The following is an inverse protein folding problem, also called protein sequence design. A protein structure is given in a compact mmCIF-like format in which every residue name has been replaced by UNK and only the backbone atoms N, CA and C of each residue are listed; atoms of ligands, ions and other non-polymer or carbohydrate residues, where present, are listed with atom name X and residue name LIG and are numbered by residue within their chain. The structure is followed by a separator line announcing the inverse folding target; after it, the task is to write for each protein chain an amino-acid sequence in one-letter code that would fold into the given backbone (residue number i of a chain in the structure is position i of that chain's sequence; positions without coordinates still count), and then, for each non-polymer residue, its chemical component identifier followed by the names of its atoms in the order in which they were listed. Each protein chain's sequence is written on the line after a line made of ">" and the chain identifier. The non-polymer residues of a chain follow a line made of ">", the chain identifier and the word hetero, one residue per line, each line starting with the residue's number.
data_IF_434055719944
#
_entry.id   IF_434055719944
#
_cell.length_a   1.000
_cell.length_b   1.000
_cell.length_c   1.000
_cell.angle_alpha   90.00
_cell.angle_beta   90.00
_cell.angle_gamma   90.00
#
_symmetry.space_group_name_H-M   'P 1'
#
loop_
_entity.id
_entity.type
_entity.pdbx_description
1 polymer ?
#
# COMPACT_ATOMS: atom_id res chain seq x y z
N UNK A 1 -14.21 23.52 -10.12
CA UNK A 1 -14.23 21.82 -9.35
C UNK A 1 -14.02 20.33 -10.50
N UNK A 2 -15.30 20.49 -10.68
CA UNK A 2 -15.46 20.00 -12.26
C UNK A 2 -14.23 20.28 -13.40
N UNK A 3 -14.11 21.11 -13.68
CA UNK A 3 -12.71 21.57 -15.32
C UNK A 3 -11.64 21.12 -14.13
N UNK A 4 -11.31 21.33 -13.51
CA UNK A 4 -9.77 20.78 -12.92
C UNK A 4 -9.73 20.09 -12.53
N UNK A 5 -10.57 18.68 -12.31
CA UNK A 5 -10.67 17.26 -12.19
C UNK A 5 -10.56 16.98 -13.92
N UNK A 6 -11.18 17.47 -14.48
CA UNK A 6 -11.42 17.25 -16.10
C UNK A 6 -9.67 17.29 -16.89
N UNK A 7 -8.87 18.40 -16.27
CA UNK A 7 -7.69 18.55 -16.53
C UNK A 7 -6.24 17.56 -15.87
N UNK A 8 -6.65 17.16 -14.40
CA UNK A 8 -5.79 16.28 -13.99
C UNK A 8 -5.84 15.63 -14.83
N UNK A 9 -7.08 14.48 -15.33
CA UNK A 9 -7.66 13.12 -15.85
C UNK A 9 -7.20 13.45 -17.11
N UNK A 10 -6.72 14.54 -17.86
CA UNK A 10 -6.70 14.56 -19.32
C UNK A 10 -5.43 13.63 -19.89
N UNK A 11 -4.19 13.28 -19.43
CA UNK A 11 -3.13 12.60 -19.40
C UNK A 11 -3.81 10.86 -19.28
N UNK A 12 -4.87 10.70 -18.14
CA UNK A 12 -5.66 9.29 -18.39
C UNK A 12 -6.13 8.91 -19.83
N UNK A 13 -6.71 10.19 -20.07
CA UNK A 13 -8.04 10.15 -20.91
C UNK A 13 -6.52 10.06 -22.20
N UNK A 14 -6.05 10.60 -22.68
CA UNK A 14 -4.93 10.70 -23.58
C UNK A 14 -4.61 9.46 -24.06
N UNK A 15 -4.04 8.28 -22.63
CA UNK A 15 -3.28 7.11 -22.70
C UNK A 15 -4.51 6.35 -22.83
N UNK A 16 -5.49 6.25 -22.29
CA UNK A 16 -7.27 5.85 -22.96
C UNK A 16 -6.94 5.19 -24.54
N UNK A 17 -6.73 6.34 -25.15
CA UNK A 17 -7.06 5.91 -26.42
C UNK A 17 -6.42 5.73 -27.56
N UNK A 18 -5.11 5.12 -26.74
CA UNK A 18 -3.56 4.29 -27.24
C UNK A 18 -3.99 3.28 -26.86
N UNK A 19 -5.10 2.62 -26.03
CA UNK A 19 -5.04 0.96 -25.59
C UNK A 19 -5.51 0.30 -27.68
N UNK A 20 -4.88 -0.79 -27.62
CA UNK A 20 -4.97 -1.40 -28.99
C UNK A 20 -5.88 -2.93 -28.58
N UNK A 21 -5.77 -3.64 -27.97
CA UNK A 21 -6.20 -4.69 -27.66
C UNK A 21 -7.64 -4.45 -27.02
N UNK A 22 -8.57 -5.55 -27.10
CA UNK A 22 -10.30 -5.78 -26.65
C UNK A 22 -10.02 -4.62 -26.01
N UNK A 23 -10.63 -3.46 -26.65
CA UNK A 23 -10.75 -2.11 -26.77
C UNK A 23 -11.46 -1.56 -28.09
N UNK A 24 -12.76 -1.56 -27.56
CA UNK A 24 -13.82 -0.78 -28.98
C UNK A 24 -13.42 0.78 -29.40
N UNK A 25 -13.32 1.50 -30.57
CA UNK A 25 -13.81 2.57 -30.70
C UNK A 25 -14.42 3.51 -29.71
N UNK A 26 -13.74 4.20 -28.53
CA UNK A 26 -14.61 5.05 -27.72
C UNK A 26 -14.79 6.31 -28.47
N UNK A 27 -15.58 6.79 -29.09
CA UNK A 27 -16.03 8.00 -29.87
C UNK A 27 -16.02 9.32 -28.66
N UNK A 28 -16.57 8.24 -27.57
CA UNK A 28 -17.13 9.41 -26.83
C UNK A 28 -15.66 10.28 -25.76
N UNK A 29 -14.29 9.30 -25.92
CA UNK A 29 -13.52 9.72 -25.34
C UNK A 29 -12.64 11.38 -25.82
N UNK A 30 -12.99 10.92 -27.19
CA UNK A 30 -12.57 12.69 -27.86
C UNK A 30 -13.25 13.63 -27.14
N UNK A 31 -14.53 13.88 -26.79
CA UNK A 31 -14.81 15.15 -26.09
C UNK A 31 -14.60 15.27 -24.80
N UNK A 32 -13.66 16.25 -24.30
CA UNK A 32 -13.10 16.88 -23.49
C UNK A 32 -13.78 17.23 -21.91
N UNK A 33 -15.57 17.62 -22.83
CA UNK A 33 -16.38 18.09 -22.01
C UNK A 33 -17.02 16.97 -21.30
N UNK A 34 -17.33 15.80 -21.79
CA UNK A 34 -17.77 14.66 -20.64
C UNK A 34 -16.71 13.98 -19.55
N UNK A 35 -17.40 13.56 -18.21
CA UNK A 35 -16.92 13.00 -17.55
C UNK A 35 -17.02 11.23 -18.19
N UNK A 36 -15.61 10.64 -17.61
CA UNK A 36 -15.61 9.38 -17.70
C UNK A 36 -15.08 8.44 -16.29
N UNK A 37 -15.62 7.16 -16.83
CA UNK A 37 -15.04 6.15 -15.86
C UNK A 37 -14.20 4.94 -16.43
N UNK A 38 -13.10 4.79 -15.57
CA UNK A 38 -12.11 3.84 -15.96
C UNK A 38 -12.34 2.80 -14.86
N UNK A 39 -11.88 1.49 -15.37
CA UNK A 39 -11.66 0.39 -14.24
C UNK A 39 -12.30 -0.77 -14.97
N UNK A 40 -12.52 -2.39 -14.57
CA UNK A 40 -12.92 -3.36 -14.56
C UNK A 40 -14.35 -3.51 -13.75
N UNK A 41 -15.30 -4.35 -14.66
CA UNK A 41 -16.46 -4.91 -14.16
C UNK A 41 -16.34 -6.73 -14.07
N UNK A 42 -17.22 -7.38 -13.50
CA UNK A 42 -17.25 -8.55 -12.81
C UNK A 42 -16.78 -9.81 -13.94
N UNK A 43 -17.04 -9.48 -14.88
CA UNK A 43 -17.33 -9.96 -16.21
C UNK A 43 -17.21 -9.52 -17.94
N UNK A 44 -17.16 -10.40 -18.48
CA UNK A 44 -16.83 -9.54 -19.76
C UNK A 44 -18.01 -9.25 -20.11
N UNK A 45 -17.89 -8.03 -20.59
CA UNK A 45 -19.14 -6.58 -21.23
C UNK A 45 -19.66 -7.24 -22.27
N UNK A 46 -21.02 -7.37 -22.73
CA UNK A 46 -22.23 -7.27 -23.84
C UNK A 46 -21.66 -6.97 -25.27
N UNK A 47 -21.09 -5.56 -24.90
CA UNK A 47 -20.18 -5.09 -26.42
C UNK A 47 -19.03 -5.14 -26.37
N UNK A 48 -18.00 -6.34 -25.57
CA UNK A 48 -16.72 -6.60 -25.44
C UNK A 48 -16.46 -6.80 -26.74
N UNK A 49 -15.20 -6.77 -27.71
CA UNK A 49 -14.53 -6.81 -28.85
C UNK A 49 -13.85 -8.09 -28.25
N UNK A 50 -13.98 -8.85 -29.34
CA UNK A 50 -13.04 -10.09 -29.14
C UNK A 50 -11.46 -9.94 -28.92
N UNK A 51 -11.00 -10.97 -28.42
CA UNK A 51 -9.03 -10.40 -28.25
C UNK A 51 -8.86 -12.04 -29.29
N UNK A 52 -8.10 -11.54 -30.09
CA UNK A 52 -7.31 -12.26 -31.19
C UNK A 52 -6.16 -12.64 -29.85
N UNK A 53 -6.02 -14.29 -30.54
CA UNK A 53 -4.91 -14.89 -29.11
C UNK A 53 -4.63 -16.12 -30.48
N UNK A 54 -3.35 -16.03 -30.59
CA UNK A 54 -2.52 -17.12 -31.30
C UNK A 54 -2.28 -18.83 -30.95
N UNK A 55 -2.78 -19.39 -32.33
CA UNK A 55 -2.28 -20.86 -32.22
C UNK A 55 -1.76 -21.26 -30.66
N UNK A 56 -1.95 -22.78 -30.28
CA UNK A 56 -3.03 -23.24 -30.03
C UNK A 56 -4.03 -22.52 -28.98
N UNK A 57 -3.96 -21.68 -28.53
CA UNK A 57 -4.45 -21.04 -28.23
C UNK A 57 -5.95 -19.98 -28.32
N UNK A 58 -6.19 -20.01 -29.30
CA UNK A 58 -7.70 -19.47 -30.31
C UNK A 58 -8.72 -20.69 -30.07
N UNK A 59 -8.46 -22.04 -29.70
CA UNK A 59 -9.04 -22.75 -29.28
C UNK A 59 -9.86 -22.11 -27.54
N UNK A 60 -9.53 -21.67 -27.27
CA UNK A 60 -10.04 -20.79 -25.84
C UNK A 60 -11.08 -19.97 -26.46
N UNK A 61 -12.63 -19.78 -26.38
CA UNK A 61 -13.78 -19.09 -26.57
C UNK A 61 -13.83 -18.07 -25.86
N UNK A 62 -13.04 -17.11 -26.17
CA UNK A 62 -13.89 -15.70 -25.05
C UNK A 62 -15.75 -15.99 -25.26
N UNK A 63 -15.71 -16.01 -23.89
CA UNK A 63 -17.43 -16.28 -23.54
C UNK A 63 -18.29 -14.75 -24.45
N UNK A 64 -19.57 -15.22 -24.83
CA UNK A 64 -20.08 -14.35 -24.89
C UNK A 64 -20.32 -13.36 -23.67
N UNK A 65 -20.30 -12.03 -23.89
CA UNK A 65 -20.49 -11.10 -22.56
C UNK A 65 -21.71 -10.68 -22.08
N UNK A 66 -21.92 -10.75 -20.97
CA UNK A 66 -23.15 -10.66 -20.13
C UNK A 66 -23.13 -9.04 -19.17
N UNK A 67 -21.69 -8.63 -18.38
CA UNK A 67 -21.56 -7.77 -17.72
C UNK A 67 -21.93 -6.19 -18.62
N UNK A 68 -22.88 -5.65 -17.44
CA UNK A 68 -22.84 -4.57 -17.93
C UNK A 68 -21.25 -3.35 -17.53
N UNK A 69 -21.31 -2.71 -18.88
CA UNK A 69 -20.21 -1.55 -18.88
C UNK A 69 -20.07 -0.89 -17.86
N UNK A 70 -20.14 -1.13 -16.52
CA UNK A 70 -19.79 0.09 -15.50
C UNK A 70 -18.79 -0.72 -14.42
N UNK A 71 -17.22 0.53 -14.43
CA UNK A 71 -16.72 -0.56 -13.88
C UNK A 71 -16.69 -0.42 -12.30
N UNK A 72 -16.55 -1.25 -11.88
CA UNK A 72 -16.43 -1.40 -10.62
C UNK A 72 -15.68 -1.71 -9.12
N UNK A 73 -14.93 -0.41 -8.23
CA UNK A 73 -13.49 -0.79 -7.70
C UNK A 73 -13.38 -1.34 -6.81
N UNK A 74 -14.43 -2.58 -6.73
CA UNK A 74 -13.66 -3.46 -6.23
C UNK A 74 -13.05 -4.73 -7.40
N UNK A 75 -14.19 -5.10 -8.32
CA UNK A 75 -13.26 -5.86 -9.56
C UNK A 75 -12.01 -5.05 -10.16
N UNK A 76 -12.27 -3.91 -10.36
CA UNK A 76 -11.16 -2.76 -10.55
C UNK A 76 -9.70 -3.15 -9.88
N UNK A 77 -10.09 -3.00 -8.11
CA UNK A 77 -9.07 -3.43 -7.55
C UNK A 77 -8.31 -4.79 -7.87
N UNK A 78 -9.22 -6.24 -8.00
CA UNK A 78 -9.04 -7.28 -8.16
C UNK A 78 -8.00 -7.77 -9.57
N UNK A 79 -8.79 -7.08 -10.70
CA UNK A 79 -7.63 -6.76 -11.59
C UNK A 79 -6.72 -6.46 -11.78
N UNK A 80 -6.58 -5.17 -11.31
CA UNK A 80 -5.12 -4.60 -10.62
C UNK A 80 -3.90 -5.77 -10.03
N UNK A 81 -4.50 -6.03 -9.19
CA UNK A 81 -3.84 -7.11 -8.32
C UNK A 81 -3.48 -8.22 -9.19
N UNK A 82 -4.55 -8.78 -9.90
CA UNK A 82 -4.04 -10.34 -10.90
C UNK A 82 -2.63 -9.65 -12.17
N UNK A 83 -2.95 -8.34 -12.65
CA UNK A 83 -2.49 -7.95 -14.03
C UNK A 83 -0.52 -7.54 -12.96
N UNK A 84 -0.71 -6.93 -12.01
CA UNK A 84 0.50 -6.52 -11.02
C UNK A 84 1.30 -8.05 -10.73
N UNK A 85 0.83 -9.29 -10.65
CA UNK A 85 1.12 -10.33 -10.16
C UNK A 85 1.46 -11.17 -11.16
N UNK A 86 0.94 -10.80 -12.83
CA UNK A 86 0.95 -11.57 -14.18
C UNK A 86 2.56 -10.55 -14.45
N UNK A 87 2.57 -9.50 -14.43
CA UNK A 87 3.42 -8.88 -15.11
C UNK A 87 4.63 -8.61 -13.76
N UNK A 88 4.74 -9.48 -12.58
CA UNK A 88 6.32 -9.06 -11.88
C UNK A 88 7.04 -9.62 -12.22
N UNK A 89 8.01 -9.20 -11.81
CA UNK A 89 9.49 -9.88 -11.49
C UNK A 89 9.99 -11.09 -11.64
N UNK A 90 9.17 -11.44 -10.52
CA UNK A 90 9.54 -13.46 -9.92
C UNK A 90 8.43 -14.27 -10.87
N UNK A 91 7.19 -13.90 -11.20
CA UNK A 91 6.72 -14.34 -12.58
C UNK A 91 7.41 -14.60 -13.97
N UNK A 92 8.38 -13.50 -14.26
CA UNK A 92 8.90 -13.43 -15.49
C UNK A 92 9.85 -14.01 -15.35
N UNK A 93 11.18 -14.21 -13.95
CA UNK A 93 11.98 -14.85 -13.99
C UNK A 93 12.06 -16.32 -13.94
N UNK A 94 10.70 -17.06 -13.17
CA UNK A 94 9.97 -18.37 -13.10
C UNK A 94 9.75 -18.82 -14.47
N UNK A 95 9.76 -17.90 -15.49
CA UNK A 95 8.59 -18.38 -16.39
C UNK A 95 7.73 -19.16 -16.50
N UNK A 96 6.70 -18.16 -15.59
CA UNK A 96 5.52 -19.04 -15.51
C UNK A 96 4.51 -18.90 -16.57
N UNK A 97 4.10 -17.92 -17.15
CA UNK A 97 3.51 -17.45 -18.67
C UNK A 97 4.25 -18.10 -20.03
N UNK A 98 3.51 -18.47 -20.86
CA UNK A 98 3.86 -18.63 -22.24
C UNK A 98 3.88 -17.70 -23.02
N UNK A 99 4.50 -17.28 -23.91
CA UNK A 99 4.86 -15.94 -24.69
C UNK A 99 3.54 -15.57 -25.01
N UNK A 100 2.36 -16.11 -25.45
CA UNK A 100 0.54 -15.18 -25.43
C UNK A 100 0.22 -14.98 -24.38
N UNK A 101 0.75 -15.47 -22.95
CA UNK A 101 0.10 -14.92 -22.21
C UNK A 101 0.94 -13.61 -21.64
N UNK A 102 2.09 -13.82 -21.61
CA UNK A 102 3.10 -12.76 -21.46
C UNK A 102 3.07 -11.42 -22.36
N UNK A 103 2.38 -11.47 -23.88
CA UNK A 103 1.73 -10.53 -24.64
C UNK A 103 0.93 -9.69 -24.17
N UNK A 104 -0.22 -10.78 -23.94
CA UNK A 104 -1.53 -10.25 -22.88
C UNK A 104 -1.53 -9.26 -22.15
N UNK A 105 -0.56 -10.34 -21.02
CA UNK A 105 0.14 -9.71 -19.61
C UNK A 105 0.60 -8.02 -19.76
N UNK A 106 1.61 -7.84 -20.70
CA UNK A 106 2.25 -6.82 -21.10
C UNK A 106 1.02 -5.65 -21.50
N UNK A 107 0.31 -5.83 -22.90
CA UNK A 107 -0.92 -4.65 -23.16
C UNK A 107 -1.46 -4.43 -22.13
N UNK A 108 -1.95 -5.33 -21.09
CA UNK A 108 -3.12 -5.05 -19.91
C UNK A 108 -2.56 -4.20 -18.86
N UNK A 109 -1.05 -4.02 -18.72
CA UNK A 109 -0.42 -3.52 -17.96
C UNK A 109 -0.01 -1.63 -17.99
N UNK A 110 -0.43 -1.73 -19.17
CA UNK A 110 -0.99 0.07 -19.55
C UNK A 110 -2.24 0.25 -19.23
N UNK A 111 -3.49 -0.62 -19.45
CA UNK A 111 -4.92 -0.55 -18.10
C UNK A 111 -4.65 -0.40 -17.09
N UNK A 112 -4.23 -0.87 -16.33
CA UNK A 112 -3.33 -1.08 -15.05
C UNK A 112 -3.18 0.43 -14.66
N UNK A 113 -1.97 0.64 -14.89
CA UNK A 113 -1.65 2.32 -14.73
C UNK A 113 -2.37 3.20 -14.98
N UNK A 114 -3.62 3.30 -15.98
CA UNK A 114 -4.51 4.08 -16.49
C UNK A 114 -5.21 3.97 -15.36
N UNK A 115 -5.81 2.71 -15.03
CA UNK A 115 -6.82 2.84 -14.39
C UNK A 115 -6.00 2.82 -12.44
N UNK A 116 -5.38 2.55 -12.33
CA UNK A 116 -4.88 3.12 -10.78
C UNK A 116 -4.40 5.04 -10.85
N UNK A 117 -4.62 5.03 -11.76
CA UNK A 117 -4.10 6.38 -12.15
C UNK A 117 -5.51 7.20 -11.98
N UNK A 118 -6.16 7.05 -12.68
CA UNK A 118 -7.71 7.30 -12.67
C UNK A 118 -8.22 7.26 -11.37
N UNK A 119 -8.20 6.13 -10.36
CA UNK A 119 -8.86 6.06 -9.31
C UNK A 119 -7.84 6.82 -8.38
N UNK A 120 -6.65 7.24 -7.80
CA UNK A 120 -5.71 7.75 -7.39
C UNK A 120 -5.89 9.47 -7.41
N UNK A 121 -5.89 10.00 -8.73
CA UNK A 121 -6.73 11.45 -8.88
C UNK A 121 -7.61 11.27 -8.51
N UNK A 122 -9.23 10.49 -8.58
CA UNK A 122 -10.22 10.75 -8.56
C UNK A 122 -10.28 10.79 -6.43
N UNK A 123 -9.56 10.04 -5.90
CA UNK A 123 -9.56 9.82 -4.58
C UNK A 123 -8.99 10.94 -3.80
N UNK A 124 -7.63 11.65 -4.43
CA UNK A 124 -6.54 12.47 -3.60
C UNK A 124 -6.88 13.88 -4.45
N UNK A 125 -7.98 14.07 -5.23
CA UNK A 125 -8.10 15.37 -5.99
C UNK A 125 -8.29 16.65 -5.17
N UNK A 126 -7.75 17.19 -4.90
CA UNK A 126 -7.77 18.94 -4.31
C UNK A 126 -6.06 18.74 -3.41
N UNK A 127 -6.07 20.03 -2.59
CA UNK A 127 -5.09 20.35 -1.94
C UNK A 127 -5.36 20.65 -0.39
N UNK A 128 -6.83 20.68 -0.22
CA UNK A 128 -7.39 20.64 1.69
C UNK A 128 -7.73 19.20 2.29
N UNK A 129 -9.18 18.58 1.45
CA UNK A 129 -9.69 17.28 1.76
C UNK A 129 -9.31 16.52 0.81
N UNK A 130 -8.59 15.27 0.47
CA UNK A 130 -9.21 14.16 -0.07
C UNK A 130 -10.61 13.71 -0.29
N UNK A 131 -11.00 13.91 -1.24
CA UNK A 131 -12.40 13.09 -1.40
C UNK A 131 -12.99 11.92 -1.06
N UNK A 132 -11.73 10.55 -0.61
CA UNK A 132 -11.51 9.99 -0.26
C UNK A 132 -11.56 9.33 1.28
N UNK A 133 -11.55 10.83 1.97
CA UNK A 133 -11.76 11.08 3.08
C UNK A 133 -13.24 11.38 4.36
N UNK A 134 -13.78 11.95 2.86
CA UNK A 134 -15.07 11.81 2.98
C UNK A 134 -16.22 10.54 2.85
N UNK A 135 -15.91 9.51 4.09
CA UNK A 135 -16.54 8.62 3.76
C UNK A 135 -17.93 8.57 4.55
N UNK A 136 -19.13 7.02 3.55
CA UNK A 136 -18.50 6.55 2.86
C UNK A 136 -18.51 7.17 1.41
N UNK A 137 -17.71 5.91 0.73
CA UNK A 137 -17.76 6.60 -1.18
C UNK A 137 -18.90 6.39 -1.65
N UNK A 138 -19.37 7.20 -2.84
CA UNK A 138 -19.76 6.66 -3.52
C UNK A 138 -20.09 6.87 -4.45
N UNK A 139 -20.72 5.81 -5.45
CA UNK A 139 -20.34 5.99 -7.15
C UNK A 139 -21.63 6.79 -7.71
N UNK A 140 -21.22 7.14 -9.27
CA UNK A 140 -22.52 8.27 -9.66
C UNK A 140 -23.63 7.37 -9.97
N UNK A 141 -23.94 6.00 -9.37
CA UNK A 141 -25.28 5.20 -9.83
C UNK A 141 -25.91 5.73 -8.14
N UNK A 142 -25.19 6.47 -6.89
CA UNK A 142 -25.80 6.35 -5.92
C UNK A 142 -25.21 5.21 -5.21
N UNK A 143 -24.80 3.98 -5.65
CA UNK A 143 -24.23 3.03 -4.97
C UNK A 143 -22.81 3.49 -3.62
N UNK A 144 -23.25 2.75 -2.65
CA UNK A 144 -22.46 3.33 -1.30
C UNK A 144 -22.52 1.82 -0.25
N UNK A 145 -21.23 1.70 0.15
CA UNK A 145 -20.94 0.47 1.36
C UNK A 145 -18.68 0.80 1.72
N UNK A 146 -19.22 0.18 2.93
CA UNK A 146 -17.82 -0.36 3.48
C UNK A 146 -16.91 -1.14 2.16
N UNK A 147 -17.42 -1.74 1.81
CA UNK A 147 -16.49 -2.64 0.65
C UNK A 147 -16.11 -1.46 -0.78
N UNK A 148 -17.02 -0.80 -0.93
CA UNK A 148 -16.75 0.05 -2.58
C UNK A 148 -15.66 0.93 -1.85
N UNK A 149 -16.07 1.82 -0.11
CA UNK A 149 -14.94 2.26 0.15
C UNK A 149 -13.68 1.80 0.54
N UNK A 150 -13.67 0.64 1.29
CA UNK A 150 -11.93 0.01 0.79
C UNK A 150 -11.44 -0.17 -0.17
N UNK A 151 -12.00 -0.73 -1.37
CA UNK A 151 -11.70 -0.68 -2.76
C UNK A 151 -11.19 0.75 -3.51
N UNK A 152 -11.83 1.75 -3.19
CA UNK A 152 -11.30 3.12 -3.68
C UNK A 152 -10.03 3.29 -2.17
N UNK A 153 -9.80 3.05 -1.09
CA UNK A 153 -8.74 3.10 -0.14
C UNK A 153 -7.74 2.80 -0.77
N UNK A 154 -8.01 1.30 -1.18
CA UNK A 154 -6.93 0.49 -1.68
C UNK A 154 -6.55 0.81 -2.99
N UNK A 155 -7.41 1.36 -3.99
CA UNK A 155 -6.67 2.10 -5.10
C UNK A 155 -5.79 2.93 -4.85
N UNK A 156 -6.36 3.66 -3.97
CA UNK A 156 -5.52 5.25 -3.54
C UNK A 156 -3.79 4.60 -2.96
N UNK A 157 -3.64 3.52 -1.81
CA UNK A 157 -2.62 3.53 -1.47
C UNK A 157 -1.55 2.67 -2.75
N UNK A 158 -2.64 1.62 -3.37
CA UNK A 158 -1.63 1.40 -4.90
C UNK A 158 -1.16 2.68 -5.56
N UNK A 159 -1.88 3.57 -5.83
CA UNK A 159 -1.25 4.66 -6.25
C UNK A 159 -0.06 5.46 -5.98
N UNK A 160 -0.38 5.63 -4.59
CA UNK A 160 0.56 5.83 -3.92
C UNK A 160 1.88 5.39 -3.95
N UNK A 161 1.66 4.25 -3.77
CA UNK A 161 3.15 3.78 -3.61
C UNK A 161 3.53 3.28 -5.41
N UNK A 162 3.15 3.75 -6.20
CA UNK A 162 3.40 3.58 -7.87
C UNK A 162 4.58 4.76 -8.10
N UNK A 163 4.07 6.02 -7.81
CA UNK A 163 4.55 7.28 -7.79
C UNK A 163 5.02 7.68 -6.51
N UNK A 164 6.49 8.87 -7.15
CA UNK A 164 6.90 9.57 -6.34
C UNK A 164 5.56 10.77 -4.80
N UNK A 165 5.61 10.54 -4.06
CA UNK A 165 4.78 11.44 -2.72
C UNK A 165 5.10 12.00 -2.21
N UNK A 166 4.54 13.02 -1.16
CA UNK A 166 4.86 13.45 -0.17
C UNK A 166 5.30 12.36 1.05
N UNK A 167 6.11 12.70 1.90
CA UNK A 167 5.79 12.15 3.67
C UNK A 167 4.33 12.09 4.42
N UNK A 168 3.46 13.51 3.76
CA UNK A 168 2.29 13.81 4.56
C UNK A 168 1.41 12.75 4.04
N UNK A 169 1.65 12.17 2.58
CA UNK A 169 0.18 11.67 2.21
C UNK A 169 0.35 10.41 2.45
N UNK A 170 1.66 9.66 3.11
CA UNK A 170 1.55 8.31 4.13
C UNK A 170 0.81 8.44 4.82
N UNK A 171 1.34 9.81 5.75
CA UNK A 171 0.67 9.76 6.98
C UNK A 171 -1.23 10.13 7.30
N UNK A 172 -1.66 11.07 6.00
CA UNK A 172 -2.68 10.67 5.54
C UNK A 172 -3.53 9.45 5.01
N UNK A 173 -3.12 8.91 4.39
CA UNK A 173 -3.10 7.38 4.27
C UNK A 173 -3.36 6.29 5.37
N UNK A 174 -1.98 6.58 6.02
CA UNK A 174 -2.35 5.78 7.80
C UNK A 174 -3.37 6.06 8.13
N UNK A 175 -3.99 7.54 8.53
CA UNK A 175 -5.13 7.82 9.16
C UNK A 175 -6.23 7.55 8.32
N UNK A 176 -6.19 7.95 6.75
CA UNK A 176 -7.43 7.04 6.39
C UNK A 176 -7.81 5.32 6.11
N UNK A 177 -6.86 4.90 6.58
CA UNK A 177 -6.71 3.41 7.03
C UNK A 177 -7.54 3.16 8.37
N UNK A 178 -7.10 3.71 9.77
CA UNK A 178 -7.06 4.00 10.77
C UNK A 178 -8.99 4.32 10.98
N UNK A 179 -9.25 5.36 10.78
CA UNK A 179 -10.20 5.98 10.33
C UNK A 179 -11.57 5.05 10.18
N UNK A 180 -11.41 4.53 8.73
CA UNK A 180 -11.98 3.59 8.05
C UNK A 180 -11.82 2.32 8.82
N UNK A 181 -11.09 1.15 9.89
CA UNK A 181 -11.33 0.93 10.67
C UNK A 181 -11.92 1.26 11.54
N UNK A 182 -11.60 2.29 12.12
CA UNK A 182 -12.25 2.39 13.63
C UNK A 182 -14.17 3.15 12.76
N UNK A 183 -14.48 3.54 12.31
CA UNK A 183 -15.76 3.52 11.57
C UNK A 183 -16.74 2.00 11.39
N UNK A 184 -15.83 1.95 10.39
CA UNK A 184 -16.89 0.21 10.20
C UNK A 184 -17.16 -0.93 11.04
N UNK A 185 -16.67 -0.37 12.27
CA UNK A 185 -16.49 -1.32 13.09
C UNK A 185 -16.51 -3.42 12.45
N UNK A 186 -15.64 -3.91 11.33
CA UNK A 186 -15.87 -4.82 10.55
C UNK A 186 -15.32 -5.93 11.52
N UNK A 187 -15.07 -5.67 12.88
CA UNK A 187 -14.61 -6.27 14.15
C UNK A 187 -15.54 -6.19 15.02
N UNK A 188 -16.85 -5.51 15.64
CA UNK A 188 -17.30 -5.44 16.65
C UNK A 188 -18.15 -6.43 16.17
N UNK A 189 -19.03 -6.63 15.05
CA UNK A 189 -20.15 -7.64 14.88
C UNK A 189 -19.83 -9.27 15.15
N UNK A 190 -18.59 -9.80 15.50
CA UNK A 190 -18.12 -11.17 15.38
C UNK A 190 -19.08 -11.19 16.42
N UNK A 191 -18.97 -10.76 17.99
CA UNK A 191 -18.92 -11.31 19.40
C UNK A 191 -20.36 -11.28 19.90
N UNK A 192 -21.52 -11.48 19.33
CA UNK A 192 -22.94 -11.83 19.83
C UNK A 192 -23.14 -12.96 20.19
N UNK A 193 -22.90 -13.53 21.29
CA UNK A 193 -22.81 -15.12 21.05
C UNK A 193 -24.83 -15.44 21.35
N UNK A 194 -25.12 -15.88 20.14
CA UNK A 194 -26.73 -15.73 20.38
C UNK A 194 -27.26 -15.30 19.46
N UNK A 195 -26.60 -14.26 18.59
CA UNK A 195 -26.91 -13.40 17.20
C UNK A 195 -27.16 -14.41 16.09
N UNK A 196 -27.82 -14.53 15.49
CA UNK A 196 -27.76 -15.24 13.98
C UNK A 196 -26.67 -15.26 13.28
N UNK A 197 -26.26 -16.47 12.87
CA UNK A 197 -25.07 -16.55 12.55
C UNK A 197 -24.17 -15.28 11.78
N UNK A 198 -23.68 -14.60 11.56
CA UNK A 198 -23.14 -13.12 11.60
C UNK A 198 -23.74 -12.63 10.06
N UNK A 199 -24.39 -12.06 9.86
CA UNK A 199 -24.98 -11.53 8.64
C UNK A 199 -23.97 -12.09 7.24
N UNK A 200 -23.96 -13.31 7.12
CA UNK A 200 -22.93 -13.84 5.83
C UNK A 200 -23.15 -13.33 4.50
N UNK A 201 -23.57 -12.00 4.79
CA UNK A 201 -24.12 -11.32 3.29
C UNK A 201 -23.57 -10.16 3.56
N UNK A 202 -23.00 -9.15 4.71
CA UNK A 202 -22.85 -8.01 5.06
C UNK A 202 -22.41 -7.36 3.94
N UNK A 203 -21.42 -8.00 2.99
CA UNK A 203 -20.92 -6.79 2.30
C UNK A 203 -20.84 -8.42 0.97
N UNK A 204 -21.35 -8.12 -0.08
CA UNK A 204 -21.74 -8.38 -2.10
C UNK A 204 -21.67 -7.02 -2.86
N UNK A 205 -21.40 -7.76 -3.88
CA UNK A 205 -21.74 -6.89 -5.04
C UNK A 205 -22.83 -7.32 -6.33
N UNK A 206 -23.42 -7.04 -6.39
CA UNK A 206 -24.42 -7.34 -7.19
C UNK A 206 -23.67 -7.45 -8.45
N UNK A 207 -24.25 -8.82 -9.44
CA UNK A 207 -23.47 -8.59 -10.73
C UNK A 207 -24.52 -8.18 -11.75
N UNK A 208 -24.72 -7.03 -12.15
CA UNK A 208 -25.39 -6.35 -13.26
C UNK A 208 -25.41 -7.13 -14.64
N UNK A 209 -26.37 -7.63 -14.81
CA UNK A 209 -26.70 -8.31 -15.99
C UNK A 209 -26.31 -9.97 -16.14
N UNK A 210 -26.43 -10.50 -14.81
CA UNK A 210 -26.37 -11.65 -14.71
C UNK A 210 -27.54 -12.35 -14.39
N UNK A 211 -28.60 -11.49 -14.99
CA UNK A 211 -29.93 -11.69 -14.76
C UNK A 211 -30.71 -12.44 -16.20
N UNK A 212 -29.55 -11.98 -17.24
CA UNK A 212 -29.49 -11.92 -18.45
C UNK A 212 -29.49 -13.56 -19.08
N UNK A 213 -29.21 -14.40 -18.02
CA UNK A 213 -28.75 -15.55 -18.42
C UNK A 213 -29.45 -16.55 -17.19
N UNK A 214 -29.90 -16.06 -16.14
CA UNK A 214 -30.05 -16.79 -15.36
C UNK A 214 -30.59 -15.92 -14.12
N UNK A 215 -30.61 -16.95 -12.63
CA UNK A 215 -31.21 -15.67 -11.53
C UNK A 215 -29.93 -14.72 -11.81
N UNK A 216 -30.97 -13.35 -10.89
CA UNK A 216 -29.15 -12.20 -10.71
C UNK A 216 -28.69 -12.75 -9.34
N UNK A 217 -27.16 -12.37 -9.66
CA UNK A 217 -26.07 -13.26 -9.24
C UNK A 217 -24.98 -12.07 -8.28
N UNK A 218 -25.03 -12.23 -6.98
CA UNK A 218 -23.75 -11.55 -6.19
C UNK A 218 -22.98 -12.52 -5.88
N UNK A 219 -21.82 -11.38 -6.00
CA UNK A 219 -20.56 -11.61 -5.49
C UNK A 219 -19.84 -11.22 -3.99
N UNK A 220 -20.21 -12.60 -3.07
CA UNK A 220 -19.71 -12.24 -1.98
C UNK A 220 -18.61 -11.43 -1.47
N UNK A 221 -18.15 -10.35 -0.87
CA UNK A 221 -16.61 -10.11 -0.44
C UNK A 221 -16.30 -10.19 1.10
N UNK A 222 -15.27 -10.77 1.36
CA UNK A 222 -14.44 -10.62 2.74
C UNK A 222 -13.91 -9.00 2.99
N UNK A 223 -13.42 -8.36 3.40
CA UNK A 223 -13.14 -7.10 3.66
C UNK A 223 -12.27 -7.06 4.95
N UNK A 224 -11.73 -7.88 5.46
CA UNK A 224 -11.12 -8.30 6.60
C UNK A 224 -9.43 -8.46 6.43
N UNK A 225 -9.16 -9.34 5.36
CA UNK A 225 -7.72 -9.62 4.76
C UNK A 225 -7.52 -8.57 4.04
N UNK A 226 -8.26 -7.64 3.11
CA UNK A 226 -8.10 -6.68 2.27
C UNK A 226 -7.86 -5.55 3.20
N UNK A 227 -8.12 -5.51 4.59
CA UNK A 227 -7.87 -4.30 5.08
C UNK A 227 -6.32 -4.84 5.96
N UNK A 228 -6.64 -5.92 6.37
CA UNK A 228 -5.43 -6.35 6.93
C UNK A 228 -4.19 -6.10 6.11
N UNK A 229 -4.21 -6.49 4.52
CA UNK A 229 -3.10 -6.29 3.48
C UNK A 229 -2.83 -5.12 3.42
N UNK A 230 -3.82 -3.99 3.61
CA UNK A 230 -3.63 -2.63 3.52
C UNK A 230 -3.34 -1.91 4.41
N UNK A 231 -3.12 -2.46 6.04
CA UNK A 231 -2.54 -2.07 7.03
C UNK A 231 -0.93 -2.59 7.16
N UNK A 232 -0.50 -3.92 6.67
CA UNK A 232 0.84 -4.00 6.38
C UNK A 232 1.46 -3.50 5.53
N UNK A 233 1.14 -3.48 4.20
CA UNK A 233 1.63 -2.71 3.39
C UNK A 233 2.28 -0.75 3.66
N UNK A 234 0.73 -0.64 4.23
CA UNK A 234 1.11 1.39 4.78
C UNK A 234 2.44 1.23 6.06
N UNK A 235 1.83 0.00 6.95
CA UNK A 235 3.39 0.23 8.18
C UNK A 235 4.61 -0.62 7.42
N UNK A 236 4.97 -0.96 6.28
CA UNK A 236 6.59 -1.33 5.80
C UNK A 236 7.07 0.00 5.17
N UNK A 237 6.10 0.74 4.55
CA UNK A 237 6.14 1.76 3.75
C UNK A 237 6.32 3.50 4.63
N UNK A 238 5.21 3.53 5.59
CA UNK A 238 5.69 4.99 6.54
C UNK A 238 6.45 4.83 7.45
N UNK A 239 6.98 6.38 7.11
CA UNK A 239 8.25 6.97 8.24
C UNK A 239 8.10 6.90 9.27
N UNK A 240 6.69 7.03 9.95
CA UNK A 240 6.03 7.75 10.87
C UNK A 240 6.11 6.18 12.27
N UNK A 241 6.54 6.18 12.86
CA UNK A 241 6.88 5.12 14.08
C UNK A 241 5.30 4.60 14.75
N UNK A 242 4.93 6.17 15.25
CA UNK A 242 3.57 5.94 15.47
C UNK A 242 2.31 5.15 14.53
N UNK A 243 2.19 6.16 13.71
CA UNK A 243 1.45 5.52 12.55
C UNK A 243 1.48 3.73 11.81
N UNK A 244 3.22 3.08 12.22
CA UNK A 244 3.26 2.31 11.79
C UNK A 244 3.14 0.95 13.19
N UNK A 245 3.35 1.30 13.97
CA UNK A 245 2.58 0.79 15.19
C UNK A 245 1.28 0.64 15.41
N UNK A 246 0.42 1.65 14.92
CA UNK A 246 -0.91 1.14 15.19
C UNK A 246 -1.58 1.06 13.91
N UNK A 247 -0.89 0.87 12.97
CA UNK A 247 -1.17 -0.06 11.66
C UNK A 247 -0.51 -1.73 11.83
N UNK A 248 0.35 -1.88 12.66
CA UNK A 248 0.85 -3.37 12.98
C UNK A 248 -0.35 -4.11 13.85
N UNK A 249 -0.80 -2.72 15.06
CA UNK A 249 -1.73 -3.34 16.05
C UNK A 249 -2.67 -3.21 14.87
N UNK A 250 -3.70 -2.84 14.04
CA UNK A 250 -4.76 -3.01 13.25
C UNK A 250 -4.22 -4.52 12.91
N UNK A 251 -3.48 -4.59 12.08
CA UNK A 251 -3.19 -6.23 11.47
C UNK A 251 -3.12 -6.58 12.36
N UNK A 252 -2.62 -6.93 13.39
CA UNK A 252 -2.60 -8.01 14.76
C UNK A 252 -3.93 -8.50 15.18
N UNK A 253 -4.68 -7.21 15.31
CA UNK A 253 -6.27 -7.39 16.22
C UNK A 253 -6.93 -8.33 15.10
N UNK A 254 -6.66 -7.67 13.58
CA UNK A 254 -7.20 -8.71 12.76
C UNK A 254 -6.90 -10.29 12.26
N UNK A 255 -5.92 -10.32 12.52
CA UNK A 255 -5.09 -11.35 12.31
C UNK A 255 -5.51 -12.78 13.56
N UNK A 256 -5.44 -12.17 14.83
CA UNK A 256 -6.19 -12.85 16.03
C UNK A 256 -7.71 -13.82 15.90
N UNK A 257 -8.29 -12.97 14.91
CA UNK A 257 -9.35 -13.25 14.65
C UNK A 257 -9.69 -14.32 13.78
N UNK A 258 -9.47 -13.73 12.22
CA UNK A 258 -8.85 -14.68 11.04
C UNK A 258 -8.40 -16.08 11.89
N UNK A 259 -7.00 -16.16 12.30
CA UNK A 259 -6.64 -16.82 13.20
C UNK A 259 -7.42 -17.86 14.23
N UNK A 260 -8.37 -17.35 15.08
CA UNK A 260 -8.65 -18.12 15.56
C UNK A 260 -10.40 -18.81 15.40
N UNK A 261 -10.85 -17.93 14.62
CA UNK A 261 -12.37 -18.33 14.32
C UNK A 261 -12.30 -19.07 12.94
N UNK A 262 -11.31 -19.01 12.17
CA UNK A 262 -11.82 -19.35 10.98
C UNK A 262 -11.10 -20.42 10.36
N UNK A 263 -10.08 -21.30 11.21
CA UNK A 263 -8.90 -21.94 10.29
C UNK A 263 -9.31 -23.30 10.80
N UNK A 264 -9.80 -24.03 10.09
CA UNK A 264 -9.91 -25.29 9.83
C UNK A 264 -8.93 -26.45 10.03
N UNK A 265 -9.27 -27.97 10.48
CA UNK A 265 -7.99 -28.64 11.21
C UNK A 265 -6.81 -29.19 9.77
N UNK A 266 -7.06 -29.16 8.45
CA UNK A 266 -6.58 -28.81 7.44
C UNK A 266 -5.47 -27.87 7.01
N UNK A 267 -5.55 -26.55 7.97
CA UNK A 267 -5.04 -25.55 7.97
C UNK A 267 -5.37 -24.68 6.70
N UNK A 268 -6.39 -24.55 6.46
CA UNK A 268 -7.02 -24.14 5.67
C UNK A 268 -8.25 -22.88 6.18
N UNK A 269 -8.81 -21.83 5.42
CA UNK A 269 -9.97 -20.94 5.89
C UNK A 269 -11.12 -21.57 5.50
N UNK A 270 -12.66 -21.78 6.42
CA UNK A 270 -13.54 -21.56 5.95
C UNK A 270 -13.94 -20.08 5.64
N UNK A 271 -15.02 -20.73 4.60
CA UNK A 271 -16.12 -19.20 4.22
C UNK A 271 -17.16 -18.87 5.42
N UNK A 272 -17.08 -17.36 5.42
CA UNK A 272 -17.89 -17.40 6.46
C UNK A 272 -19.35 -17.49 5.99
N UNK A 273 -19.64 -17.45 4.97
CA UNK A 273 -20.81 -17.77 4.21
C UNK A 273 -21.71 -19.15 4.26
N UNK A 274 -20.86 -20.34 4.42
CA UNK A 274 -20.56 -21.98 4.60
C UNK A 274 -20.74 -22.16 5.62
N UNK A 275 -21.15 -23.31 5.81
CA UNK A 275 -20.77 -24.49 7.37
C UNK A 275 -19.59 -24.63 7.87
N UNK A 276 -19.21 -24.82 8.62
CA UNK A 276 -17.98 -25.31 8.61
C UNK A 276 -17.99 -26.98 8.13
N UNK A 277 -18.73 -27.47 7.49
CA UNK A 277 -18.52 -28.73 6.68
C UNK A 277 -18.77 -28.46 5.55
N UNK A 278 -18.79 -27.46 4.41
CA UNK A 278 -18.63 -27.25 3.47
C UNK A 278 -17.19 -26.65 2.75
N UNK A 279 -16.41 -27.00 3.47
CA UNK A 279 -14.54 -27.29 2.90
C UNK A 279 -14.59 -25.55 2.79
N UNK A 280 -13.03 -25.56 2.53
CA UNK A 280 -12.14 -24.46 2.24
C UNK A 280 -12.88 -23.47 1.55
N UNK A 281 -12.71 -21.85 2.01
CA UNK A 281 -12.71 -20.80 1.45
C UNK A 281 -11.16 -20.80 0.43
N UNK A 282 -11.08 -21.24 -0.70
CA UNK A 282 -10.17 -20.82 -1.83
C UNK A 282 -9.87 -19.13 -1.87
N UNK A 283 -11.17 -18.41 -2.07
CA UNK A 283 -10.51 -16.77 -1.71
C UNK A 283 -10.24 -16.33 -0.92
N UNK A 284 -11.20 -16.66 0.92
CA UNK A 284 -10.34 -16.26 2.02
C UNK A 284 -8.68 -16.31 2.10
N UNK A 285 -8.67 -17.99 1.84
CA UNK A 285 -7.05 -18.54 2.10
C UNK A 285 -6.44 -18.26 1.10
N UNK A 286 -6.60 -17.69 -0.30
CA UNK A 286 -5.49 -17.03 -1.15
C UNK A 286 -5.71 -15.35 -0.76
N UNK A 287 -6.23 -15.11 0.09
CA UNK A 287 -6.24 -12.99 0.72
C UNK A 287 -5.34 -13.54 1.83
N UNK A 288 -5.76 -14.42 2.63
CA UNK A 288 -4.89 -14.65 3.79
C UNK A 288 -3.19 -15.22 3.65
N UNK A 289 -2.92 -15.68 2.44
CA UNK A 289 -1.47 -15.95 2.04
C UNK A 289 -1.07 -14.88 1.46
N UNK A 290 -1.71 -14.18 0.99
CA UNK A 290 -1.55 -12.60 0.47
C UNK A 290 -0.93 -12.05 1.82
N UNK A 291 -1.82 -11.75 2.97
CA UNK A 291 -1.72 -10.86 3.95
C UNK A 291 0.13 -11.24 4.73
N UNK A 292 0.34 -12.84 4.65
CA UNK A 292 1.21 -13.58 5.34
C UNK A 292 2.28 -13.26 4.28
N UNK A 293 2.49 -12.97 2.69
CA UNK A 293 3.48 -12.95 1.97
C UNK A 293 3.97 -11.37 2.61
N UNK A 294 2.88 -10.45 2.05
CA UNK A 294 3.87 -9.12 2.53
C UNK A 294 4.02 -9.10 3.97
N UNK A 295 3.26 -9.67 4.84
CA UNK A 295 4.18 -9.64 6.33
C UNK A 295 5.29 -10.26 6.47
N UNK A 296 5.89 -11.20 5.67
CA UNK A 296 7.16 -12.20 5.32
C UNK A 296 7.72 -10.94 4.72
N UNK A 297 7.80 -10.43 3.74
CA UNK A 297 8.39 -9.22 3.06
C UNK A 297 9.16 -8.47 4.08
N UNK A 298 7.47 -7.51 4.37
CA UNK A 298 7.73 -6.86 5.76
C UNK A 298 8.96 -6.97 6.88
N UNK A 299 9.07 -8.13 7.39
CA UNK A 299 10.03 -8.54 8.14
C UNK A 299 11.62 -9.03 7.80
N UNK A 300 11.58 -9.07 6.35
CA UNK A 300 12.83 -9.57 5.29
C UNK A 300 13.43 -7.48 5.53
N UNK A 301 12.64 -6.69 4.89
CA UNK A 301 13.11 -5.62 4.57
C UNK A 301 13.29 -4.75 5.77
N UNK A 302 14.19 -3.86 5.62
CA UNK A 302 15.14 -2.84 6.72
C UNK A 302 13.61 -1.91 6.97
N UNK A 303 13.35 -1.45 8.26
CA UNK A 303 12.33 -0.32 8.47
C UNK A 303 12.75 0.63 7.83
N UNK A 304 11.76 1.25 6.94
CA UNK A 304 12.17 2.95 6.89
C UNK A 304 12.50 3.68 8.03
N UNK A 305 13.56 4.26 7.56
CA UNK A 305 14.41 5.35 8.32
C UNK A 305 13.19 6.42 8.79
N UNK A 306 13.25 6.99 10.04
CA UNK A 306 12.49 7.89 10.55
C UNK A 306 13.05 9.28 10.45
N UNK A 307 12.21 9.73 9.41
CA UNK A 307 12.79 11.60 9.33
C UNK A 307 13.42 12.17 10.50
N UNK A 308 12.22 12.06 11.71
CA UNK A 308 12.82 12.88 13.08
C UNK A 308 13.82 12.17 13.54
N UNK A 309 14.37 11.33 13.76
CA UNK A 309 15.50 10.04 14.57
C UNK A 309 16.72 10.97 13.27
N UNK A 310 16.55 10.70 11.81
CA UNK A 310 17.54 11.06 10.95
C UNK A 310 18.06 12.58 11.11
N UNK A 311 17.02 13.60 11.58
CA UNK A 311 17.18 14.81 11.94
C UNK A 311 18.22 15.01 13.28
N UNK A 312 17.49 14.51 14.68
CA UNK A 312 18.30 14.47 15.60
C UNK A 312 19.56 13.75 15.50
N UNK A 313 19.84 12.83 15.05
CA UNK A 313 20.79 12.38 14.73
C UNK A 313 22.24 13.00 13.92
N UNK A 314 21.30 14.13 13.15
CA UNK A 314 22.44 14.95 11.91
C UNK A 314 22.54 15.99 12.78
N UNK A 315 22.15 16.65 13.94
CA UNK A 315 22.12 17.74 14.66
C UNK A 315 23.35 16.92 16.06
N UNK A 316 22.95 15.51 16.45
CA UNK A 316 24.12 15.69 17.30
C UNK A 316 25.22 14.98 16.85
N UNK A 317 25.25 14.52 14.92
CA UNK A 317 26.76 14.23 14.45
C UNK A 317 27.21 15.99 14.25
N UNK A 318 26.60 17.10 13.80
CA UNK A 318 27.23 18.19 13.65
C UNK A 318 27.46 18.99 14.78
N UNK A 319 26.77 18.86 15.86
CA UNK A 319 27.25 18.99 17.51
C UNK A 319 28.97 18.48 17.67
N UNK A 320 28.89 17.01 17.80
CA UNK A 320 29.77 16.23 17.92
C UNK A 320 30.84 16.87 17.39
N UNK A 321 31.19 17.12 15.79
CA UNK A 321 31.85 17.20 15.12
C UNK A 321 32.57 18.75 15.32
N UNK A 322 31.48 19.71 15.39
CA UNK A 322 31.98 21.10 15.89
C UNK A 322 32.92 21.25 16.95
N UNK A 323 32.35 20.08 18.48
CA UNK A 323 33.21 20.20 19.04
C UNK A 323 34.11 19.55 19.40
N UNK A 324 34.54 18.68 18.53
CA UNK A 324 35.85 18.17 18.70
C UNK A 324 36.95 19.16 17.66
N UNK A 325 36.25 19.60 16.34
CA UNK A 325 36.89 20.78 15.35
C UNK A 325 37.52 21.78 16.66
N UNK A 326 36.63 22.51 17.40
CA UNK A 326 37.15 23.43 18.36
C UNK A 326 38.43 23.16 19.41
N UNK A 327 37.68 21.67 19.78
CA UNK A 327 39.06 21.06 20.68
C UNK A 327 40.66 20.89 20.19
N UNK A 328 40.36 20.19 18.68
CA UNK A 328 41.74 20.40 18.07
C UNK A 328 42.35 21.72 17.23
N UNK A 329 41.43 22.55 17.59
CA UNK A 329 41.80 24.21 16.97
C UNK A 329 42.38 25.22 18.32
N UNK A 330 41.95 24.60 19.38
CA UNK A 330 42.70 24.87 20.81
C UNK A 330 44.09 25.05 21.34
N UNK A 331 45.05 25.88 21.17
CA UNK A 331 46.59 25.71 21.05
C UNK A 331 46.81 25.18 22.56
N UNK A 332 45.84 25.41 23.87
CA UNK A 332 45.99 24.81 25.21
C UNK A 332 46.26 23.48 25.37
N UNK A 333 45.51 23.16 23.93
CA UNK A 333 45.04 21.33 24.35
C UNK A 333 45.75 20.47 24.22
N UNK A 334 47.35 20.94 23.57
CA UNK A 334 48.64 20.14 23.17
C UNK A 334 49.18 19.69 24.56
N UNK A 335 48.95 21.09 25.91
CA UNK A 335 49.93 21.52 26.50
C UNK A 335 49.34 20.27 28.39
N UNK A 336 48.06 19.85 27.76
CA UNK A 336 47.76 19.14 28.92
C UNK A 336 47.50 17.87 28.73
N UNK A 337 48.57 16.64 29.58
CA UNK A 337 48.65 15.33 29.39
C UNK A 337 46.83 14.43 29.44
N UNK A 338 46.23 14.64 28.70
CA UNK A 338 45.03 13.95 28.20
C UNK A 338 44.98 13.15 27.35
N UNK A 339 45.21 12.06 27.81
CA UNK A 339 45.03 10.28 27.13
C UNK A 339 43.95 10.59 26.28
N UNK A 340 43.53 11.32 25.76
CA UNK A 340 42.31 11.14 24.70
C UNK A 340 43.02 11.14 23.62
N UNK A 341 42.22 10.06 22.29
CA UNK A 341 42.43 9.81 21.10
C UNK A 341 41.43 10.44 20.13
N UNK A 342 42.28 11.65 19.96
CA UNK A 342 41.38 12.31 19.24
C UNK A 342 41.43 11.98 17.75
N UNK A 343 42.13 11.05 17.25
CA UNK A 343 42.37 10.57 15.93
C UNK A 343 41.07 9.43 15.88
N UNK A 344 40.95 8.43 16.96
CA UNK A 344 40.26 7.33 17.03
C UNK A 344 38.55 7.89 17.04
N UNK A 345 38.44 9.23 17.73
CA UNK A 345 37.50 10.11 17.91
C UNK A 345 37.14 10.66 16.72
N UNK A 346 37.57 11.02 15.55
CA UNK A 346 37.78 11.53 14.19
C UNK A 346 36.83 10.26 13.42
N UNK A 347 37.98 9.27 13.29
CA UNK A 347 37.28 7.94 13.17
C UNK A 347 35.53 7.33 13.56
N UNK A 348 35.28 7.45 14.48
CA UNK A 348 33.81 7.16 15.21
C UNK A 348 32.85 8.39 14.55
N UNK A 349 33.23 9.59 14.56
CA UNK A 349 32.23 10.42 13.52
C UNK A 349 32.43 10.31 12.06
N UNK A 350 33.40 9.71 11.27
CA UNK A 350 33.88 9.28 10.43
C UNK A 350 32.20 8.52 9.98
N UNK A 351 32.43 6.84 11.02
CA UNK A 351 31.72 5.79 10.95
C UNK A 351 30.38 6.56 10.76
N UNK A 352 30.16 7.53 12.06
CA UNK A 352 28.63 8.05 12.31
C UNK A 352 27.87 8.54 11.10
N UNK A 353 29.15 9.26 10.32
CA UNK A 353 28.36 10.22 8.98
C UNK A 353 28.41 9.10 7.80
N UNK A 354 28.41 7.78 7.61
CA UNK A 354 28.13 6.58 6.78
C UNK A 354 27.29 6.09 7.10
N UNK A 355 26.93 5.82 8.51
CA UNK A 355 25.48 5.30 9.59
C UNK A 355 24.42 6.48 9.18
N UNK A 356 24.39 7.75 9.43
CA UNK A 356 23.02 8.89 8.97
C UNK A 356 22.08 8.38 8.65
N UNK A 357 22.11 8.17 7.19
CA UNK A 357 20.79 7.95 6.13
C UNK A 357 20.02 6.04 6.51
N UNK A 358 21.02 5.13 7.16
CA UNK A 358 20.63 4.21 7.13
C UNK A 358 20.43 3.43 8.53
N UNK A 359 21.14 4.32 10.13
CA UNK A 359 20.69 3.43 11.26
C UNK A 359 21.26 4.93 11.95
N UNK A 360 20.26 6.23 11.85
CA UNK A 360 20.20 7.00 12.91
C UNK A 360 20.32 6.96 14.22
N UNK A 361 20.03 5.60 14.51
CA UNK A 361 20.51 5.61 16.38
C UNK A 361 21.70 4.76 16.38
N UNK A 362 22.05 4.45 15.64
CA UNK A 362 24.00 3.89 15.76
C UNK A 362 24.43 5.85 15.79
N UNK A 363 24.18 6.15 14.71
CA UNK A 363 24.59 7.46 14.58
C UNK A 363 24.43 8.72 15.84
N UNK A 364 23.50 8.28 16.29
CA UNK A 364 22.72 9.14 17.46
C UNK A 364 24.61 8.61 18.88
N UNK A 365 24.31 7.38 18.80
CA UNK A 365 25.35 6.42 20.04
C UNK A 365 26.70 6.87 19.52
N UNK A 366 27.07 6.72 18.29
CA UNK A 366 28.33 7.19 17.94
C UNK A 366 28.74 8.98 18.54
N UNK A 367 27.89 9.84 18.20
CA UNK A 367 28.20 11.09 18.65
C UNK A 367 28.07 11.60 20.04
N UNK A 368 27.08 10.93 20.39
CA UNK A 368 26.93 11.02 21.97
C UNK A 368 28.06 10.29 22.46
N UNK A 369 28.65 9.26 22.21
CA UNK A 369 30.28 8.72 22.62
C UNK A 369 31.25 10.20 22.74
N UNK A 370 31.81 10.36 21.36
CA UNK A 370 32.42 11.89 20.84
C UNK A 370 31.92 12.87 22.11
N UNK A 371 30.47 13.62 22.23
CA UNK A 371 30.90 14.47 23.10
C UNK A 371 30.93 14.15 24.53
N UNK A 372 31.01 12.84 24.66
CA UNK A 372 31.05 12.37 26.37
C UNK A 372 32.89 12.49 26.65
N UNK A 373 33.23 11.84 25.69
CA UNK A 373 34.95 11.75 25.76
C UNK A 373 35.32 13.67 25.83
N UNK A 374 34.60 14.47 24.75
CA UNK A 374 35.05 15.77 25.06
C UNK A 374 35.10 16.38 26.44
N UNK A 375 34.07 16.00 26.70
CA UNK A 375 33.43 16.62 28.08
C UNK A 375 34.23 16.27 29.18
N UNK A 376 34.57 14.88 29.59
CA UNK A 376 35.50 14.24 30.19
C UNK A 376 36.95 14.98 30.33
N UNK A 377 37.25 14.92 28.77
CA UNK A 377 38.66 16.06 28.35
C UNK A 377 38.97 17.39 28.80
N UNK A 378 38.03 17.53 28.41
CA UNK A 378 37.64 19.25 29.19
C UNK A 378 37.82 19.51 30.41
N UNK A 379 37.12 18.55 31.39
CA UNK A 379 37.14 18.34 32.64
C UNK A 379 38.10 18.30 33.22
N UNK A 380 39.36 17.51 32.58
CA UNK A 380 40.75 16.89 33.27
C UNK A 380 41.27 18.17 32.87
N UNK A 381 41.51 18.78 31.76
CA UNK A 381 42.15 20.11 31.57
C UNK A 381 41.71 20.75 32.68
N UNK A 382 40.80 21.01 32.43
CA UNK A 382 40.12 22.44 33.48
C UNK A 382 41.25 22.13 35.15
N UNK A 383 40.60 20.71 35.81
CA UNK A 383 41.45 20.57 36.85
C UNK A 383 42.96 19.99 37.37
N UNK A 384 43.84 20.08 35.74
CA UNK A 384 45.24 20.55 35.67
C UNK A 384 45.56 22.03 35.65
N UNK A 385 44.78 22.60 35.02
CA UNK A 385 44.70 24.17 34.99
C UNK A 385 44.64 24.91 36.46
N UNK A 386 43.63 24.38 37.24
CA UNK A 386 43.37 24.86 38.72
C UNK A 386 44.49 24.33 39.93
N UNK A 387 45.05 23.81 39.69
CA UNK A 387 46.11 23.19 40.36
C UNK A 387 47.96 23.78 40.04
#
# INVERSE_FOLDING_TARGET
>A
MAAALQHELSDVRAGLRDLTIGTGRNLHLANPNLLFSCGWTWGVTADAPKVEVAPPWDRHHQPAGIAVASPHPYFTRLACAGIADATSETTRVQGLLHDEQQRIATALQLRLDLARRYWGTLAMFGDARWPVEDQPWHLPDGASGDQITLSVIRLTGNDLSARPHLPKDDQRFASLLRDFASRTRVWDRIDEPGSAPPAYAQYSVDLAGSDTRGPALRWPIELAPSLMKAALTSASTTTSGADREALLALAEAIWDRLATQRRLPNGLWGAPSKDPDDGPSWSLTEQIMECLVVMAEAAAEPLPVSDLLTSIARDLLNEATHGLDRVLLDPQSDSAGTGTDFTALRTTLDEAGRALDREPGLTMTLAQDVIRALYRSRREGKAAHDR
#
